data_IF_781938063201
#
_entry.id   IF_781938063201
#
_cell.length_a   1.000
_cell.length_b   1.000
_cell.length_c   1.000
_cell.angle_alpha   90.00
_cell.angle_beta   90.00
_cell.angle_gamma   90.00
#
_symmetry.space_group_name_H-M   'P 1'
#
loop_
_entity.id
_entity.type
_entity.pdbx_description
1 polymer ?
#
# COMPACT_ATOMS: atom_id res chain seq x y z
N UNK A 1 -18.16 7.72 1.24
CA UNK A 1 -18.38 5.86 1.55
C UNK A 1 -16.79 5.28 1.29
N UNK A 2 -16.33 5.03 2.30
CA UNK A 2 -14.80 3.87 2.30
C UNK A 2 -15.74 2.78 1.27
N UNK A 3 -15.05 2.16 -0.14
CA UNK A 3 -15.43 0.99 -0.71
C UNK A 3 -14.73 -0.06 -0.10
N UNK A 4 -13.54 0.61 -0.08
CA UNK A 4 -12.69 -1.01 0.76
C UNK A 4 -12.38 -0.70 2.05
N UNK A 5 -11.97 -1.78 2.83
CA UNK A 5 -11.22 -2.36 4.78
C UNK A 5 -9.61 -1.89 3.84
N UNK A 6 -8.93 -1.54 4.67
CA UNK A 6 -7.24 -1.52 4.24
C UNK A 6 -7.01 -2.85 5.76
N UNK A 7 -6.46 -3.46 5.31
CA UNK A 7 -5.85 -4.86 6.58
C UNK A 7 -4.07 -4.59 6.20
N UNK A 8 -3.58 -4.41 7.88
CA UNK A 8 -2.37 -4.37 7.91
C UNK A 8 -2.14 -5.84 7.89
N UNK A 9 -0.52 -6.47 7.36
CA UNK A 9 -0.04 -7.32 7.34
C UNK A 9 0.60 -7.52 8.82
N UNK A 10 0.84 -8.89 9.56
CA UNK A 10 2.26 -8.36 10.54
C UNK A 10 3.78 -8.21 9.84
N UNK A 11 3.66 -8.71 8.86
CA UNK A 11 4.91 -8.22 8.08
C UNK A 11 5.27 -6.66 7.65
N UNK A 12 4.45 -6.09 7.49
CA UNK A 12 4.35 -4.82 7.52
C UNK A 12 4.22 -3.96 8.92
N UNK A 13 4.26 -4.20 9.77
CA UNK A 13 4.21 -3.55 11.63
C UNK A 13 5.26 -3.17 11.72
N UNK A 14 6.81 -3.54 11.11
CA UNK A 14 7.92 -2.90 11.55
C UNK A 14 8.33 -2.08 10.66
N UNK A 15 7.82 -2.04 9.15
CA UNK A 15 7.72 -1.03 8.19
C UNK A 15 6.74 0.44 9.10
N UNK A 16 5.43 0.08 9.64
CA UNK A 16 4.77 0.98 10.26
C UNK A 16 5.44 1.63 11.10
N UNK A 17 6.40 0.68 12.26
CA UNK A 17 7.29 1.67 12.80
C UNK A 17 8.12 2.92 12.51
N UNK A 18 8.66 2.33 11.16
CA UNK A 18 9.66 3.52 10.45
C UNK A 18 9.19 4.75 10.00
N UNK A 19 7.56 4.60 9.16
CA UNK A 19 6.70 5.67 8.54
C UNK A 19 6.21 6.23 10.21
N UNK A 20 6.40 6.24 11.24
CA UNK A 20 5.72 6.62 12.28
C UNK A 20 7.02 7.89 12.32
N UNK A 21 7.84 7.03 12.85
CA UNK A 21 9.46 7.88 12.85
C UNK A 21 9.68 8.47 11.73
N UNK A 22 9.64 8.96 10.68
CA UNK A 22 9.67 9.40 9.61
C UNK A 22 8.66 10.29 9.17
N UNK A 23 8.92 11.19 8.39
CA UNK A 23 8.34 12.41 7.75
C UNK A 23 7.08 11.69 6.65
N UNK A 24 7.02 10.15 6.19
CA UNK A 24 6.55 9.98 5.28
C UNK A 24 5.06 9.10 5.93
N UNK A 25 4.50 9.66 7.01
CA UNK A 25 3.37 9.29 8.12
C UNK A 25 2.38 9.50 7.13
N UNK A 26 2.27 11.34 6.74
CA UNK A 26 1.35 11.84 5.75
C UNK A 26 1.29 11.27 4.40
N UNK A 27 2.04 10.61 3.91
CA UNK A 27 1.69 10.32 2.03
C UNK A 27 1.64 9.00 2.75
N UNK A 28 2.15 8.19 3.88
CA UNK A 28 1.07 7.01 4.03
C UNK A 28 -0.27 7.34 4.32
N UNK A 29 -0.19 8.44 5.17
CA UNK A 29 -2.31 8.05 5.23
C UNK A 29 -3.16 8.58 4.13
N UNK A 30 -2.09 9.55 2.97
CA UNK A 30 -2.81 9.56 1.96
C UNK A 30 -3.14 8.21 1.11
N UNK A 31 -1.68 7.77 0.97
CA UNK A 31 -2.18 5.97 0.51
C UNK A 31 -3.14 5.12 0.85
N UNK A 32 -3.50 5.13 2.13
CA UNK A 32 -4.68 4.57 2.59
C UNK A 32 -5.76 5.33 2.30
N UNK A 33 -5.91 6.66 2.12
CA UNK A 33 -7.37 7.03 2.00
C UNK A 33 -7.67 6.32 0.82
N UNK A 34 -6.44 6.71 -1.18
CA UNK A 34 -6.54 6.28 -2.08
C UNK A 34 -7.12 4.76 -1.69
N UNK A 35 -6.55 3.78 -1.52
CA UNK A 35 -6.89 2.60 -1.32
C UNK A 35 -8.47 2.07 -0.30
N UNK A 36 -8.60 3.07 0.55
CA UNK A 36 -10.26 2.87 0.77
C UNK A 36 -11.27 3.79 0.04
N UNK A 37 -10.60 4.20 -1.24
CA UNK A 37 -11.96 4.52 -1.67
C UNK A 37 -11.75 3.70 -3.31
N UNK A 38 -10.70 3.99 -3.99
CA UNK A 38 -10.44 2.97 -4.87
C UNK A 38 -8.72 2.52 -5.14
N UNK A 39 -8.36 1.82 -4.79
CA UNK A 39 -7.25 0.43 -4.84
C UNK A 39 -6.72 0.51 -5.91
N UNK A 40 -7.18 0.82 -7.08
CA UNK A 40 -6.80 0.40 -8.67
C UNK A 40 -6.84 1.95 -8.96
N UNK A 41 -7.07 2.92 -8.29
CA UNK A 41 -6.64 4.48 -9.15
C UNK A 41 -5.35 4.56 -9.80
N UNK A 42 -5.19 4.87 -10.81
CA UNK A 42 -4.18 5.82 -11.81
C UNK A 42 -3.23 6.37 -10.91
N UNK A 43 -2.86 6.99 -9.54
CA UNK A 43 -2.27 7.82 -8.24
C UNK A 43 -1.01 7.20 -7.98
N UNK A 44 -0.26 8.08 -7.44
CA UNK A 44 1.33 7.69 -7.13
C UNK A 44 1.60 6.35 -7.38
N UNK A 45 2.27 6.82 -8.64
CA UNK A 45 2.94 5.75 -9.58
C UNK A 45 2.39 4.39 -9.36
N UNK A 46 0.93 4.17 -9.00
CA UNK A 46 0.57 2.62 -9.42
C UNK A 46 1.35 1.61 -10.51
N UNK A 47 1.37 0.65 -9.60
CA UNK A 47 2.08 -0.44 -10.41
C UNK A 47 1.53 -1.90 -9.58
N UNK A 48 1.52 -2.72 -11.21
CA UNK A 48 1.03 -3.82 -10.98
C UNK A 48 2.58 -4.88 -11.05
N UNK A 49 2.61 -5.71 -9.32
CA UNK A 49 4.11 -5.86 -9.59
C UNK A 49 4.19 -7.71 -10.26
N UNK A 50 5.19 -7.64 -10.72
CA UNK A 50 5.76 -9.37 -10.96
C UNK A 50 5.99 -10.37 -10.26
N UNK A 51 6.08 -11.60 -10.59
CA UNK A 51 4.95 -12.00 -11.64
C UNK A 51 3.64 -12.26 -10.66
N UNK A 52 2.99 -12.35 -12.02
CA UNK A 52 1.51 -11.41 -12.01
C UNK A 52 0.51 -12.50 -11.03
N UNK A 53 1.05 -13.90 -10.68
CA UNK A 53 -0.01 -14.81 -9.98
C UNK A 53 0.26 -14.74 -8.36
N UNK A 54 0.84 -13.51 -7.44
CA UNK A 54 0.84 -13.06 -6.83
C UNK A 54 -0.38 -11.71 -6.84
N UNK A 55 -0.59 -11.56 -7.24
CA UNK A 55 -1.51 -10.29 -7.46
C UNK A 55 -1.25 -9.43 -6.55
N UNK A 56 -0.16 -8.31 -6.22
CA UNK A 56 0.40 -8.06 -5.63
C UNK A 56 0.39 -6.37 -6.69
N UNK A 57 0.41 -5.42 -5.59
CA UNK A 57 0.17 -3.85 -6.47
C UNK A 57 1.20 -3.18 -5.23
N UNK A 58 1.41 -2.20 -6.45
CA UNK A 58 2.81 -0.97 -5.32
C UNK A 58 2.10 0.42 -5.64
N UNK A 59 2.82 1.12 -4.62
CA UNK A 59 2.22 2.57 -4.68
C UNK A 59 3.32 3.44 -4.12
N UNK A 60 3.71 4.79 -4.87
CA UNK A 60 4.90 5.10 -4.00
C UNK A 60 4.80 6.35 -3.05
N UNK A 61 5.16 6.18 -1.88
CA UNK A 61 5.41 7.19 -0.62
C UNK A 61 6.12 8.48 -1.12
N UNK A 62 7.70 8.13 -1.36
CA UNK A 62 8.07 8.81 -1.84
C UNK A 62 9.43 8.25 -2.85
N UNK A 63 10.34 9.14 -3.33
CA UNK A 63 11.28 8.77 -4.51
C UNK A 63 11.72 6.93 -4.34
N UNK A 64 12.33 6.26 -3.09
CA UNK A 64 12.47 5.27 -2.58
C UNK A 64 11.42 3.96 -2.18
N UNK A 65 10.18 4.51 -1.07
CA UNK A 65 9.55 3.78 -0.55
C UNK A 65 8.38 3.65 -1.75
N UNK A 66 8.01 2.48 -1.64
CA UNK A 66 6.79 1.84 -1.64
C UNK A 66 5.88 1.05 -0.47
N UNK A 67 4.55 1.11 -0.87
CA UNK A 67 3.49 0.05 -0.37
C UNK A 67 3.16 -0.53 -1.28
N UNK A 68 3.49 -1.88 -0.70
CA UNK A 68 3.16 -3.35 -1.41
C UNK A 68 1.63 -3.85 -0.69
N UNK A 69 0.74 -3.72 -1.79
CA UNK A 69 -0.48 -4.72 -1.24
C UNK A 69 -1.07 -5.51 -2.03
N UNK A 70 -2.26 -6.48 -1.74
CA UNK A 70 -3.03 -7.30 -2.10
C UNK A 70 -4.62 -6.99 -2.19
N UNK A 71 -5.49 -6.44 -3.05
CA UNK A 71 -6.43 -6.36 -2.94
C UNK A 71 -7.68 -7.82 -3.16
N UNK A 72 -8.04 -8.23 -2.30
CA UNK A 72 -9.34 -8.93 -2.22
C UNK A 72 -10.57 -8.78 -2.79
N UNK A 73 -11.11 -8.88 -4.11
CA UNK A 73 -12.12 -7.89 -4.50
C UNK A 73 -13.30 -8.66 -3.90
N UNK A 74 -13.41 -10.00 -3.27
CA UNK A 74 -14.50 -10.35 -2.93
C UNK A 74 -14.87 -10.33 -1.61
N UNK A 75 -14.29 -9.71 -0.89
CA UNK A 75 -14.72 -9.04 0.41
C UNK A 75 -14.12 -7.95 0.85
N UNK A 76 -13.82 -7.04 -0.70
CA UNK A 76 -13.53 -5.42 -0.31
C UNK A 76 -12.71 -5.10 0.55
N UNK A 77 -10.89 -6.23 0.91
CA UNK A 77 -10.46 -5.70 1.38
C UNK A 77 -8.86 -5.15 0.81
N UNK A 78 -8.18 -4.55 1.25
CA UNK A 78 -7.29 -4.60 0.62
C UNK A 78 -5.43 -4.78 1.99
N UNK A 79 -5.24 -6.00 1.57
CA UNK A 79 -4.51 -6.46 2.42
C UNK A 79 -2.42 -5.48 2.48
N UNK A 80 -1.87 -4.94 3.12
CA UNK A 80 -0.85 -4.24 3.29
C UNK A 80 0.36 -5.12 3.55
N UNK A 81 1.44 -5.20 2.85
CA UNK A 81 2.23 -6.37 2.98
C UNK A 81 3.76 -5.88 3.44
N UNK A 82 3.98 -4.39 2.65
CA UNK A 82 5.25 -4.08 3.27
C UNK A 82 4.89 -2.59 2.80
N UNK A 83 5.53 -1.68 3.68
CA UNK A 83 5.41 0.09 3.31
C UNK A 83 7.14 0.80 3.06
N UNK A 84 8.24 0.04 3.31
CA UNK A 84 9.31 0.34 3.33
C UNK A 84 10.37 -0.07 2.58
N UNK A 85 9.90 -0.65 1.78
CA UNK A 85 10.40 -1.58 0.10
C UNK A 85 11.43 -0.61 -0.20
N UNK A 86 12.11 -0.71 -0.52
CA UNK A 86 13.42 -0.52 -1.60
C UNK A 86 13.10 -0.34 -2.88
N UNK A 87 13.10 0.65 -3.92
CA UNK A 87 13.09 -0.03 -5.25
C UNK A 87 14.39 0.54 -5.22
N UNK A 88 15.34 -0.79 -5.80
CA UNK A 88 16.68 -0.79 -6.41
C UNK A 88 16.06 -0.30 -7.77
#
# INVERSE_FOLDING_TARGET
MSNYTVAIKNSAKVDLRKIKQSNLKKQFEEVIQTLKEDPYMPTQSFEKLRPTHEGRYSRRLNRQHRVVYKVDEENKVVEIYSAWTHYE
#
